data_IF_752652962585
#
_entry.id   IF_752652962585
#
_cell.length_a   1.000
_cell.length_b   1.000
_cell.length_c   1.000
_cell.angle_alpha   90.00
_cell.angle_beta   90.00
_cell.angle_gamma   90.00
#
_symmetry.space_group_name_H-M   'P 1'
#
loop_
_entity.id
_entity.type
_entity.pdbx_description
1 polymer ?
#
# COMPACT_ATOMS: atom_id res chain seq x y z
N UNK A 1 30.93 39.37 -39.62
CA UNK A 1 31.11 38.13 -38.39
C UNK A 1 30.43 37.95 -37.20
N UNK A 2 29.08 37.80 -36.24
CA UNK A 2 28.65 38.46 -35.29
C UNK A 2 28.20 36.70 -35.19
N UNK A 3 28.32 36.57 -33.97
CA UNK A 3 28.24 35.04 -33.32
C UNK A 3 26.43 35.35 -32.71
N UNK A 4 25.86 34.08 -32.31
CA UNK A 4 24.65 34.13 -31.63
C UNK A 4 24.95 33.92 -30.41
N UNK A 5 24.39 34.56 -29.36
CA UNK A 5 23.75 34.13 -28.31
C UNK A 5 23.58 33.08 -27.76
N UNK A 6 23.99 32.34 -26.93
CA UNK A 6 23.46 30.95 -26.21
C UNK A 6 21.96 31.34 -25.44
N UNK A 7 21.63 29.79 -26.29
CA UNK A 7 20.31 29.95 -25.23
C UNK A 7 19.96 29.45 -24.00
N UNK A 8 19.60 30.08 -22.42
CA UNK A 8 19.45 29.35 -21.29
C UNK A 8 18.77 28.34 -21.34
N UNK A 9 19.04 27.63 -20.58
CA UNK A 9 18.39 26.18 -20.18
C UNK A 9 17.33 26.33 -19.41
N UNK A 10 16.03 26.19 -20.13
CA UNK A 10 14.62 25.57 -19.78
C UNK A 10 14.61 25.01 -18.47
N UNK A 11 14.09 25.59 -17.06
CA UNK A 11 13.87 24.80 -16.07
C UNK A 11 12.85 23.48 -16.71
N UNK A 12 12.45 22.31 -16.37
CA UNK A 12 11.50 21.10 -16.14
C UNK A 12 10.87 21.74 -15.36
N UNK A 13 9.52 21.78 -16.12
CA UNK A 13 8.13 21.65 -15.99
C UNK A 13 7.88 21.12 -14.76
N UNK A 14 6.99 21.57 -13.72
CA UNK A 14 6.15 20.95 -12.39
C UNK A 14 5.62 19.79 -13.30
N UNK A 15 5.12 18.77 -12.81
CA UNK A 15 3.62 18.20 -13.10
C UNK A 15 2.68 18.96 -12.59
N UNK A 16 1.31 19.12 -13.83
CA UNK A 16 1.03 19.71 -13.55
C UNK A 16 -0.23 18.71 -12.96
N UNK A 17 -0.71 18.02 -11.65
CA UNK A 17 -1.79 17.26 -11.65
C UNK A 17 -3.24 18.13 -12.22
N UNK A 18 -4.00 17.16 -13.06
CA UNK A 18 -4.96 17.46 -13.28
C UNK A 18 -5.87 17.56 -12.09
N UNK A 19 -7.09 18.90 -12.11
CA UNK A 19 -8.33 18.56 -11.10
C UNK A 19 -8.84 17.38 -11.14
N UNK A 20 -9.20 16.32 -10.54
CA UNK A 20 -10.03 15.06 -11.08
C UNK A 20 -11.22 15.54 -10.38
N UNK A 21 -12.13 15.49 -11.14
CA UNK A 21 -13.63 16.13 -10.80
C UNK A 21 -14.15 15.20 -9.92
N UNK A 22 -15.36 15.70 -9.36
CA UNK A 22 -16.01 14.99 -8.02
C UNK A 22 -16.94 14.77 -9.07
N UNK A 23 -16.49 13.19 -8.79
CA UNK A 23 -17.76 12.30 -9.42
C UNK A 23 -18.33 11.83 -8.14
N UNK A 24 -18.92 12.12 -7.39
CA UNK A 24 -19.14 11.50 -5.98
C UNK A 24 -19.73 9.87 -6.34
N UNK A 25 -19.49 9.02 -7.09
CA UNK A 25 -20.17 8.21 -6.72
C UNK A 25 -19.73 6.92 -5.15
N UNK A 26 -20.78 6.91 -4.74
CA UNK A 26 -21.27 6.32 -3.69
C UNK A 26 -19.86 4.82 -3.17
N UNK A 27 -19.08 5.23 -3.03
CA UNK A 27 -18.25 4.39 -2.46
C UNK A 27 -18.86 3.12 -2.03
N UNK A 28 -18.92 2.02 -2.40
CA UNK A 28 -19.35 1.02 -1.75
C UNK A 28 -18.44 0.46 -0.36
N UNK A 29 -18.85 0.76 1.05
CA UNK A 29 -18.14 0.79 2.11
C UNK A 29 -18.34 -0.78 2.09
N UNK A 30 -17.24 -1.40 2.19
CA UNK A 30 -17.36 -3.21 2.41
C UNK A 30 -17.95 -2.72 3.87
N UNK A 31 -19.15 -3.48 3.94
CA UNK A 31 -19.77 -3.86 5.17
C UNK A 31 -19.88 -5.77 5.84
N UNK A 32 -18.96 -5.87 6.31
CA UNK A 32 -18.59 -6.89 7.22
C UNK A 32 -20.34 -7.95 7.11
N UNK A 33 -20.01 -8.74 6.24
CA UNK A 33 -21.09 -9.81 5.83
C UNK A 33 -22.34 -10.01 6.93
N UNK A 34 -23.17 -9.81 6.74
CA UNK A 34 -24.33 -9.76 7.50
C UNK A 34 -24.44 -11.38 7.46
N UNK A 35 -24.04 -12.37 7.16
CA UNK A 35 -24.32 -13.87 7.35
C UNK A 35 -24.06 -14.57 9.23
N UNK A 36 -25.43 -14.28 9.10
CA UNK A 36 -25.90 -14.65 10.53
C UNK A 36 -25.55 -16.03 11.14
N UNK A 37 -23.90 -15.80 11.36
CA UNK A 37 -23.28 -16.89 12.54
C UNK A 37 -23.24 -15.78 13.89
N UNK A 38 -24.03 -16.17 14.64
CA UNK A 38 -24.00 -15.30 15.69
C UNK A 38 -22.64 -15.47 16.36
N UNK A 39 -21.82 -14.60 15.91
CA UNK A 39 -20.26 -14.48 16.70
C UNK A 39 -20.34 -14.87 18.12
N UNK A 40 -19.94 -15.47 18.91
CA UNK A 40 -19.77 -15.45 20.61
C UNK A 40 -18.90 -14.82 21.09
N UNK A 41 -18.02 -13.99 20.64
CA UNK A 41 -17.41 -13.43 20.81
C UNK A 41 -17.99 -11.18 20.09
N UNK A 42 -18.24 -10.87 21.11
CA UNK A 42 -18.73 -9.02 21.09
C UNK A 42 -17.80 -8.28 19.79
N UNK A 43 -18.61 -7.60 19.35
CA UNK A 43 -18.31 -7.20 18.24
C UNK A 43 -17.22 -6.34 18.17
N UNK A 44 -16.11 -7.04 17.35
CA UNK A 44 -14.44 -6.55 17.13
C UNK A 44 -14.19 -5.40 17.88
N UNK A 45 -14.00 -5.36 18.68
CA UNK A 45 -13.05 -3.73 19.28
C UNK A 45 -11.94 -2.93 18.01
N UNK A 46 -11.45 -4.19 17.50
CA UNK A 46 -10.67 -3.86 16.17
C UNK A 46 -11.25 -4.37 14.80
N UNK A 47 -11.40 -3.40 13.70
CA UNK A 47 -12.06 -3.64 12.58
C UNK A 47 -11.12 -3.31 11.33
N UNK A 48 -10.28 -2.93 11.42
CA UNK A 48 -9.06 -2.38 10.54
C UNK A 48 -7.42 -2.74 10.94
N UNK A 49 -6.80 -3.78 10.00
CA UNK A 49 -4.94 -3.85 10.86
C UNK A 49 -4.35 -3.01 9.10
N UNK A 50 -3.50 -2.67 9.52
CA UNK A 50 -2.54 -1.95 8.57
C UNK A 50 -1.19 -3.15 8.76
N UNK A 51 -0.75 -3.90 7.34
CA UNK A 51 0.52 -4.86 7.80
C UNK A 51 1.46 -3.97 7.37
N UNK A 52 2.61 -3.78 7.55
CA UNK A 52 3.72 -3.12 6.85
C UNK A 52 4.92 -4.07 6.66
N UNK A 53 4.94 -4.25 5.25
CA UNK A 53 5.59 -5.18 4.47
C UNK A 53 6.54 -4.45 3.37
N UNK A 54 7.83 -3.58 3.88
CA UNK A 54 8.83 -3.01 3.57
C UNK A 54 9.85 -3.35 2.39
N UNK A 55 10.18 -4.08 2.66
CA UNK A 55 11.18 -5.11 2.19
C UNK A 55 11.02 -6.10 0.90
N UNK A 56 9.64 -6.61 1.26
CA UNK A 56 9.18 -7.85 0.37
C UNK A 56 7.70 -7.64 0.17
N UNK A 57 7.37 -7.71 -1.53
CA UNK A 57 5.69 -7.83 -1.64
C UNK A 57 5.02 -9.12 -0.63
N UNK A 58 3.95 -8.94 -0.43
CA UNK A 58 3.19 -10.23 -0.14
C UNK A 58 2.87 -10.87 -1.42
N UNK A 59 3.32 -10.66 -2.30
CA UNK A 59 2.72 -11.63 -3.45
C UNK A 59 4.05 -12.05 -4.33
N UNK A 60 4.87 -11.80 -4.06
CA UNK A 60 6.48 -12.40 -4.19
C UNK A 60 6.23 -13.85 -3.59
N UNK A 61 6.35 -14.90 -5.11
CA UNK A 61 6.44 -15.89 -4.82
C UNK A 61 7.68 -16.71 -3.85
N UNK A 62 7.30 -17.33 -2.84
CA UNK A 62 8.27 -17.87 -1.48
C UNK A 62 9.54 -18.59 -2.74
N UNK A 63 10.45 -18.22 -1.63
CA UNK A 63 12.00 -18.58 -2.23
C UNK A 63 12.68 -18.26 -3.36
N UNK A 64 11.69 -16.94 -3.61
CA UNK A 64 12.89 -16.07 -4.66
C UNK A 64 13.15 -14.94 -4.13
N UNK A 65 15.00 -14.44 -4.09
CA UNK A 65 15.61 -13.45 -3.46
C UNK A 65 14.98 -13.65 -1.98
N UNK A 66 14.06 -12.44 -1.17
CA UNK A 66 14.27 -11.89 0.66
C UNK A 66 12.58 -12.90 0.33
N UNK A 67 11.74 -13.42 -0.40
CA UNK A 67 10.60 -13.79 0.00
C UNK A 67 10.55 -15.27 0.32
N UNK A 68 10.22 -15.13 1.96
CA UNK A 68 10.28 -16.39 2.46
C UNK A 68 8.83 -16.81 2.69
N UNK A 69 8.97 -17.72 4.24
CA UNK A 69 7.97 -17.62 4.69
C UNK A 69 6.93 -16.65 5.13
N UNK A 70 7.79 -15.37 5.42
CA UNK A 70 6.70 -14.12 6.08
C UNK A 70 5.85 -13.92 4.99
N UNK A 71 6.03 -13.92 3.76
CA UNK A 71 4.80 -13.72 2.83
C UNK A 71 3.50 -14.38 2.87
N UNK A 72 3.94 -15.82 2.86
CA UNK A 72 2.85 -16.99 3.45
C UNK A 72 2.57 -16.37 4.98
N UNK A 73 3.10 -15.87 5.76
CA UNK A 73 1.99 -16.04 7.03
C UNK A 73 1.66 -14.36 7.21
N UNK A 74 1.96 -13.62 6.45
CA UNK A 74 1.48 -12.35 6.15
C UNK A 74 -0.20 -12.59 5.68
N UNK A 75 -0.42 -13.09 4.79
CA UNK A 75 -1.09 -13.76 3.97
C UNK A 75 -2.31 -14.41 4.40
N UNK A 76 -1.86 -15.22 5.22
CA UNK A 76 -2.57 -16.42 5.70
C UNK A 76 -3.11 -15.95 7.13
N UNK A 77 -2.68 -14.95 7.71
CA UNK A 77 -2.97 -13.71 8.80
C UNK A 77 -4.04 -13.02 7.91
N UNK A 78 -3.58 -12.16 7.29
CA UNK A 78 -4.97 -11.53 6.76
C UNK A 78 -6.11 -12.02 6.16
N UNK A 79 -6.28 -13.05 5.70
CA UNK A 79 -6.93 -14.06 5.28
C UNK A 79 -8.36 -14.16 6.36
N UNK A 80 -7.03 -14.91 7.45
CA UNK A 80 -7.53 -15.40 8.52
C UNK A 80 -8.70 -14.15 9.34
N UNK A 81 -7.77 -12.72 9.78
CA UNK A 81 -8.57 -11.81 10.29
C UNK A 81 -9.84 -11.04 9.31
N UNK A 82 -9.81 -11.82 8.26
CA UNK A 82 -10.76 -11.44 7.10
C UNK A 82 -12.25 -11.99 7.36
N UNK A 83 -11.30 -13.23 7.86
CA UNK A 83 -12.88 -14.30 8.16
C UNK A 83 -13.11 -14.06 9.43
N UNK A 84 -12.98 -13.50 10.07
CA UNK A 84 -13.47 -12.42 11.30
C UNK A 84 -14.04 -11.32 11.24
N UNK A 85 -14.08 -11.05 10.12
CA UNK A 85 -14.60 -9.52 9.46
C UNK A 85 -13.99 -8.55 10.28
N UNK A 86 -12.71 -8.92 10.13
CA UNK A 86 -11.60 -7.31 10.42
C UNK A 86 -10.48 -7.01 8.83
N UNK A 87 -10.96 -6.17 8.58
CA UNK A 87 -9.94 -6.08 7.48
C UNK A 87 -8.74 -5.73 7.38
N UNK A 88 -7.99 -5.93 6.20
CA UNK A 88 -6.69 -5.92 6.42
C UNK A 88 -6.05 -5.42 4.99
N UNK A 89 -5.31 -4.23 5.36
CA UNK A 89 -4.30 -3.52 4.02
C UNK A 89 -3.06 -3.72 4.35
N UNK A 90 -2.26 -4.36 3.47
CA UNK A 90 -1.18 -4.64 3.38
C UNK A 90 -0.05 -3.71 2.40
N UNK A 91 0.88 -3.27 3.09
CA UNK A 91 1.34 -1.94 2.77
C UNK A 91 2.96 -2.52 2.38
N UNK A 92 3.14 -1.91 0.78
CA UNK A 92 4.79 -2.52 0.47
C UNK A 92 5.16 -1.24 -0.37
N UNK A 93 6.41 -1.17 -0.46
CA UNK A 93 7.17 -0.59 -1.41
C UNK A 93 7.08 -0.88 -2.96
N UNK A 94 6.11 0.52 -3.86
CA UNK A 94 6.57 -0.30 -5.23
C UNK A 94 7.79 -0.21 -5.59
N UNK A 95 8.05 -1.41 -6.50
CA UNK A 95 9.52 -1.83 -6.68
C UNK A 95 9.65 -1.49 -8.35
N UNK A 96 8.15 -1.09 -9.39
CA UNK A 96 7.75 -1.31 -10.32
C UNK A 96 7.36 -0.08 -10.97
N UNK A 97 6.95 0.11 -12.23
CA UNK A 97 6.12 1.53 -12.41
C UNK A 97 4.75 0.80 -13.08
N UNK A 98 5.03 -0.37 -13.02
CA UNK A 98 3.95 -1.20 -13.56
C UNK A 98 2.73 -1.85 -12.45
N UNK A 99 3.49 -1.58 -10.82
CA UNK A 99 2.85 -1.72 -9.74
C UNK A 99 1.63 -1.28 -9.76
N UNK A 100 0.75 -1.72 -9.87
CA UNK A 100 -0.97 -1.12 -9.27
C UNK A 100 -0.79 -0.15 -7.76
N UNK A 101 -1.43 0.84 -8.01
CA UNK A 101 -1.59 1.61 -6.29
C UNK A 101 -2.12 0.54 -5.17
N UNK A 102 -3.52 -0.18 -5.48
CA UNK A 102 -4.12 -0.80 -4.75
C UNK A 102 -4.61 -1.96 -5.65
N UNK A 103 -4.41 -3.08 -4.81
CA UNK A 103 -4.70 -4.79 -5.47
C UNK A 103 -5.60 -5.19 -4.16
N UNK A 104 -6.81 -5.94 -4.40
CA UNK A 104 -7.83 -6.22 -3.82
C UNK A 104 -7.42 -7.79 -3.86
N UNK A 105 -6.83 -8.53 -3.08
CA UNK A 105 -6.55 -9.93 -2.87
C UNK A 105 -7.76 -10.89 -2.84
N UNK A 106 -7.82 -10.53 -1.87
CA UNK A 106 -9.42 -11.36 -1.32
C UNK A 106 -10.21 -10.29 -0.64
N UNK A 107 -11.60 -10.92 -0.18
CA UNK A 107 -12.46 -9.80 0.44
C UNK A 107 -12.07 -9.60 1.61
N UNK A 108 -11.90 -7.83 1.63
CA UNK A 108 -11.50 -7.59 2.96
C UNK A 108 -9.98 -7.85 3.12
N UNK A 109 -9.19 -7.98 2.56
CA UNK A 109 -7.71 -8.16 1.97
C UNK A 109 -7.25 -7.04 1.22
N UNK A 110 -6.37 -5.81 1.36
CA UNK A 110 -6.16 -5.28 0.18
C UNK A 110 -4.59 -5.20 0.05
N UNK A 111 -3.58 -5.03 -1.02
CA UNK A 111 -2.48 -4.99 -1.18
C UNK A 111 -2.25 -3.38 -1.41
N UNK A 112 -1.55 -2.63 -0.89
CA UNK A 112 -1.40 -1.01 -1.67
C UNK A 112 0.15 -0.98 -1.75
N UNK A 113 0.99 -0.66 -3.19
CA UNK A 113 2.05 -0.23 -3.46
C UNK A 113 2.47 1.06 -2.95
N UNK A 114 3.28 1.61 -2.05
CA UNK A 114 3.44 2.96 -1.53
C UNK A 114 4.94 3.23 -2.40
N UNK A 115 5.18 4.58 -3.48
CA UNK A 115 5.86 5.13 -3.69
C UNK A 115 6.82 5.62 -2.60
N UNK A 116 8.30 4.94 -2.26
CA UNK A 116 8.92 5.70 -1.60
C UNK A 116 10.38 5.12 -2.24
N UNK A 117 11.03 5.92 -3.13
CA UNK A 117 12.15 6.13 -3.39
C UNK A 117 12.54 5.44 -5.05
N UNK A 118 13.02 4.90 -5.72
CA UNK A 118 13.25 4.54 -7.34
C UNK A 118 11.91 3.18 -7.29
N UNK A 119 11.33 3.47 -8.30
CA UNK A 119 10.34 1.78 -9.09
C UNK A 119 11.19 0.71 -9.28
N UNK A 120 12.06 0.27 -8.40
CA UNK A 120 12.95 -0.57 -9.15
C UNK A 120 12.70 -1.91 -7.88
N UNK A 121 14.10 -2.74 -7.72
CA UNK A 121 14.12 -3.57 -7.02
C UNK A 121 15.56 -3.12 -5.93
N UNK A 122 15.38 -3.09 -4.25
CA UNK A 122 16.43 -2.55 -4.17
C UNK A 122 17.01 -3.59 -2.33
N UNK A 123 18.11 -3.78 -2.72
CA UNK A 123 18.58 -4.08 -1.49
C UNK A 123 18.20 -3.58 0.19
N UNK A 124 18.12 -4.68 0.89
CA UNK A 124 17.33 -4.35 1.95
C UNK A 124 18.27 -3.74 3.09
N UNK A 125 19.45 -3.36 2.55
CA UNK A 125 20.39 -2.35 3.15
C UNK A 125 20.42 -0.87 2.49
N UNK A 126 19.51 -1.08 1.80
CA UNK A 126 19.35 0.51 1.34
C UNK A 126 18.30 0.59 1.76
N UNK A 127 17.07 -0.20 1.57
CA UNK A 127 15.81 0.66 2.32
C UNK A 127 15.76 1.48 3.67
N UNK A 128 16.60 1.68 4.70
CA UNK A 128 16.70 2.81 5.49
C UNK A 128 16.86 3.96 5.13
N UNK A 129 17.23 4.62 3.98
CA UNK A 129 17.31 5.37 3.03
C UNK A 129 15.85 6.01 2.53
N UNK A 130 14.82 5.03 2.53
CA UNK A 130 13.56 5.17 1.62
C UNK A 130 12.45 5.37 2.78
N UNK A 131 12.38 4.87 4.11
CA UNK A 131 12.06 4.54 5.14
C UNK A 131 10.98 6.57 5.47
N UNK A 132 11.58 7.52 5.72
CA UNK A 132 10.69 8.50 5.97
C UNK A 132 9.57 8.53 4.57
N UNK A 133 10.16 8.53 2.96
CA UNK A 133 9.20 8.38 2.21
C UNK A 133 8.35 7.77 1.88
N UNK A 134 8.76 6.45 2.89
CA UNK A 134 7.65 5.26 2.85
C UNK A 134 6.12 5.86 4.32
N UNK A 135 6.95 6.39 5.04
CA UNK A 135 6.45 6.81 6.16
C UNK A 135 5.26 7.94 5.69
N UNK A 136 6.17 9.03 4.86
CA UNK A 136 4.96 10.12 4.11
C UNK A 136 3.73 9.64 3.19
N UNK A 137 3.87 8.45 2.60
CA UNK A 137 2.96 7.75 1.83
C UNK A 137 2.16 6.85 2.23
N UNK A 138 2.79 6.15 3.71
CA UNK A 138 1.80 5.33 4.31
C UNK A 138 0.79 6.34 4.79
N UNK A 139 1.16 7.58 5.80
CA UNK A 139 0.41 8.83 6.38
C UNK A 139 -0.90 8.77 5.32
N UNK A 140 -0.26 9.34 3.79
CA UNK A 140 -1.15 9.88 2.72
C UNK A 140 -2.40 8.67 3.00
N UNK A 141 -1.72 7.62 2.69
CA UNK A 141 -2.54 6.71 2.15
C UNK A 141 -3.66 6.17 3.60
N UNK A 142 -3.65 6.33 4.92
CA UNK A 142 -3.85 6.04 5.80
C UNK A 142 -5.27 7.59 5.95
N UNK A 143 -4.86 8.66 5.51
CA UNK A 143 -6.01 9.59 5.13
C UNK A 143 -6.95 9.17 3.75
N UNK A 144 -6.64 8.22 3.14
CA UNK A 144 -7.73 7.64 1.98
C UNK A 144 -7.84 6.63 2.18
N UNK A 145 -7.71 5.28 2.88
CA UNK A 145 -8.34 4.33 3.18
C UNK A 145 -8.57 3.68 4.29
N UNK A 146 -7.64 4.55 5.31
CA UNK A 146 -8.04 3.88 6.88
C UNK A 146 -9.45 4.82 7.78
N UNK A 147 -9.63 4.85 8.51
CA UNK A 147 -8.35 4.76 9.86
C UNK A 147 -8.27 3.05 9.94
N UNK A 148 -7.03 2.87 10.51
CA UNK A 148 -6.34 1.71 10.87
C UNK A 148 -6.66 1.56 12.64
N UNK A 149 -7.05 0.88 13.62
CA UNK A 149 -7.17 0.22 14.85
C UNK A 149 -5.77 -0.24 15.14
N UNK A 150 -4.92 -1.00 14.18
CA UNK A 150 -3.43 -1.80 14.51
C UNK A 150 -2.63 -0.97 13.58
N UNK A 151 -1.74 -0.95 13.63
CA UNK A 151 -0.44 -1.19 12.69
C UNK A 151 0.31 -2.39 13.09
N UNK A 152 0.93 -3.54 12.13
CA UNK A 152 1.88 -4.46 12.40
C UNK A 152 2.74 -4.37 11.84
N UNK A 153 4.33 -4.18 11.99
CA UNK A 153 5.29 -3.88 10.69
C UNK A 153 6.01 -5.30 11.09
N UNK A 154 6.29 -5.97 9.91
CA UNK A 154 7.29 -7.00 9.67
C UNK A 154 9.02 -6.41 9.36
#
# INVERSE_FOLDING_TARGET
>A
MTTPVGGEPRSPRAPQYGSAGRDSEPREVWVPGSNGHGSAFGDPAIRRVAVLSVHSSPLAPPGVGDSGGMNVYIRAVARELARRGVASDLFTRAASPDDPPAVELEPGVRLLHLEAGPLEPVPKQVLPRYLCAFLCALIRAGERYGPYDVLHSQ
#
